data_IF_385192858937
#
_entry.id   IF_385192858937
#
_cell.length_a   1.000
_cell.length_b   1.000
_cell.length_c   1.000
_cell.angle_alpha   90.00
_cell.angle_beta   90.00
_cell.angle_gamma   90.00
#
_symmetry.space_group_name_H-M   'P 1'
#
loop_
_entity.id
_entity.type
_entity.pdbx_description
1 polymer ?
#
# COMPACT_ATOMS: atom_id res chain seq x y z
N UNK A 1 42.90 -45.53 -18.27
CA UNK A 1 41.46 -45.16 -18.92
C UNK A 1 40.46 -44.58 -18.17
N UNK A 2 40.01 -43.53 -17.73
CA UNK A 2 38.36 -43.49 -17.62
C UNK A 2 38.68 -42.26 -16.32
N UNK A 3 38.80 -40.85 -16.28
CA UNK A 3 38.40 -39.58 -15.94
C UNK A 3 36.92 -39.63 -15.98
N UNK A 4 36.71 -39.73 -14.72
CA UNK A 4 34.86 -39.02 -14.26
C UNK A 4 34.88 -38.20 -13.60
N UNK A 5 34.47 -37.40 -14.23
CA UNK A 5 33.77 -35.78 -13.79
C UNK A 5 32.22 -35.89 -12.91
N UNK A 6 33.04 -35.33 -11.34
CA UNK A 6 31.93 -34.80 -10.81
C UNK A 6 31.55 -33.66 -10.25
N UNK A 7 30.13 -33.28 -11.08
CA UNK A 7 30.15 -31.64 -11.16
C UNK A 7 29.24 -32.29 -9.64
N UNK A 8 29.62 -31.31 -8.62
CA UNK A 8 28.87 -31.12 -7.76
C UNK A 8 27.75 -29.95 -7.59
N UNK A 9 26.74 -30.35 -7.61
CA UNK A 9 25.53 -29.26 -6.86
C UNK A 9 25.48 -29.38 -5.70
N UNK A 10 25.91 -27.67 -5.64
CA UNK A 10 25.84 -26.84 -4.07
C UNK A 10 24.78 -26.46 -3.95
N UNK A 11 23.92 -26.98 -3.28
CA UNK A 11 22.58 -27.00 -2.71
C UNK A 11 22.46 -26.11 -1.63
N UNK A 12 22.47 -25.04 -1.66
CA UNK A 12 22.73 -24.45 0.21
C UNK A 12 21.40 -23.71 -0.18
N UNK A 13 20.11 -24.52 0.64
CA UNK A 13 19.25 -23.61 0.55
C UNK A 13 19.28 -23.00 2.33
N UNK A 14 19.22 -21.67 1.50
CA UNK A 14 18.93 -20.47 2.26
C UNK A 14 17.68 -20.61 3.33
N UNK A 15 17.81 -20.56 4.36
CA UNK A 15 16.95 -20.67 5.53
C UNK A 15 16.17 -19.19 5.27
N UNK A 16 14.64 -19.23 4.69
CA UNK A 16 13.68 -18.18 4.55
C UNK A 16 13.40 -17.52 5.90
N UNK A 17 14.49 -16.66 6.33
CA UNK A 17 14.79 -15.89 7.78
C UNK A 17 13.33 -14.70 7.46
N UNK A 18 12.41 -15.35 7.71
CA UNK A 18 11.30 -14.69 8.15
C UNK A 18 11.24 -13.50 8.91
N UNK A 19 11.69 -13.67 9.72
CA UNK A 19 11.52 -13.26 11.35
C UNK A 19 12.04 -11.73 11.31
N UNK A 20 13.23 -11.77 10.91
CA UNK A 20 14.04 -10.18 11.11
C UNK A 20 13.63 -9.07 10.13
N UNK A 21 12.59 -9.61 9.50
CA UNK A 21 12.93 -8.42 8.20
C UNK A 21 11.38 -7.41 8.20
N UNK A 22 10.23 -7.97 8.75
CA UNK A 22 9.06 -7.73 8.70
C UNK A 22 9.39 -6.20 9.72
N UNK A 23 9.74 -5.93 11.46
CA UNK A 23 9.73 -4.76 11.78
C UNK A 23 10.60 -3.94 11.15
N UNK A 24 11.58 -4.24 10.65
CA UNK A 24 12.73 -3.42 10.37
C UNK A 24 11.78 -2.65 8.80
N UNK A 25 10.84 -3.53 8.02
CA UNK A 25 10.06 -2.21 7.18
C UNK A 25 9.41 -1.03 7.41
N UNK A 26 9.33 -1.09 8.59
CA UNK A 26 8.55 0.22 9.35
C UNK A 26 9.38 0.53 10.34
N UNK A 27 10.95 0.64 10.59
CA UNK A 27 11.82 1.34 11.06
C UNK A 27 11.65 3.02 11.19
N UNK A 28 11.70 3.73 11.84
CA UNK A 28 11.02 5.20 11.71
C UNK A 28 9.91 5.71 10.72
N UNK A 29 8.87 5.02 10.71
CA UNK A 29 7.91 5.47 10.05
C UNK A 29 7.00 5.71 11.08
N UNK A 30 7.05 6.92 12.00
CA UNK A 30 5.83 7.10 12.49
C UNK A 30 4.46 7.57 11.74
N UNK A 31 4.64 8.07 11.10
CA UNK A 31 3.17 9.05 10.18
C UNK A 31 2.87 8.38 8.74
N UNK A 32 1.95 7.85 8.40
CA UNK A 32 1.39 7.88 7.31
C UNK A 32 0.33 9.20 6.49
N UNK A 33 0.90 8.98 5.10
CA UNK A 33 0.13 9.86 3.87
C UNK A 33 -0.85 9.48 3.53
N UNK A 34 -1.98 10.51 3.71
CA UNK A 34 -3.35 9.76 2.80
C UNK A 34 -4.07 10.94 1.66
N UNK A 35 -4.36 11.00 1.12
CA UNK A 35 -5.58 11.50 -0.02
C UNK A 35 -6.94 11.51 0.92
N UNK A 36 -7.43 12.82 0.87
CA UNK A 36 -9.09 12.87 1.38
C UNK A 36 -9.90 14.07 0.23
N UNK A 37 -11.11 13.55 -0.10
CA UNK A 37 -11.83 14.83 -1.07
C UNK A 37 -11.86 16.15 0.38
N UNK A 38 -11.77 16.90 -1.14
CA UNK A 38 -11.42 18.45 -0.01
C UNK A 38 -12.30 19.43 -0.04
N UNK A 39 -13.65 19.02 -0.81
CA UNK A 39 -15.30 19.33 -0.59
C UNK A 39 -16.01 18.47 -1.22
N UNK A 40 -17.16 18.41 -0.61
CA UNK A 40 -18.61 18.33 -1.12
C UNK A 40 -19.55 19.07 -1.89
N UNK A 41 -20.28 19.13 -2.65
CA UNK A 41 -20.16 17.78 -4.05
C UNK A 41 -18.89 17.91 -4.54
N UNK A 42 -18.32 17.23 -5.11
CA UNK A 42 -17.21 17.73 -6.12
C UNK A 42 -17.66 18.04 -6.75
N UNK A 43 -16.24 18.82 -7.93
CA UNK A 43 -16.60 19.36 -9.35
C UNK A 43 -16.69 18.15 -10.09
N UNK A 44 -17.54 18.91 -11.80
CA UNK A 44 -17.84 18.10 -12.77
C UNK A 44 -16.55 17.08 -12.88
N UNK A 45 -15.20 17.58 -13.20
CA UNK A 45 -14.16 17.15 -13.37
C UNK A 45 -13.18 17.71 -12.22
N UNK A 46 -11.78 16.23 -11.65
CA UNK A 46 -11.05 16.89 -10.50
C UNK A 46 -10.14 17.98 -11.34
N UNK A 47 -10.05 18.51 -10.09
CA UNK A 47 -8.56 20.02 -10.43
C UNK A 47 -7.74 19.46 -8.96
N UNK A 48 -6.73 20.60 -9.10
CA UNK A 48 -5.68 20.43 -7.84
C UNK A 48 -6.07 20.45 -6.50
N UNK A 49 -7.22 21.38 -6.36
CA UNK A 49 -7.89 21.35 -5.14
C UNK A 49 -8.85 20.81 -4.52
N UNK A 50 -9.48 19.46 -5.61
CA UNK A 50 -10.11 18.45 -5.32
C UNK A 50 -9.59 17.53 -4.13
N UNK A 51 -8.43 17.63 -3.97
CA UNK A 51 -8.49 16.14 -3.34
C UNK A 51 -7.19 17.76 -2.29
N UNK A 52 -6.99 16.71 -0.97
CA UNK A 52 -6.03 17.19 0.40
C UNK A 52 -5.37 16.03 0.75
N UNK A 53 -3.74 16.15 0.54
CA UNK A 53 -2.94 15.29 1.27
C UNK A 53 -3.18 15.62 2.42
N UNK A 54 -2.63 15.14 3.64
CA UNK A 54 -2.99 14.61 4.78
C UNK A 54 -2.23 14.02 5.25
N UNK A 55 -1.48 13.87 6.85
CA UNK A 55 -0.75 13.26 7.22
C UNK A 55 -1.11 12.92 8.94
N UNK A 56 -1.29 11.26 9.20
CA UNK A 56 -1.77 11.15 10.48
C UNK A 56 -0.70 9.84 11.22
N UNK A 57 -0.48 9.44 12.30
CA UNK A 57 0.38 8.67 12.76
C UNK A 57 -0.14 7.12 12.51
N UNK A 58 0.94 6.19 11.77
CA UNK A 58 0.12 5.07 11.59
C UNK A 58 -0.37 3.82 12.10
N UNK A 59 -1.63 3.65 12.11
CA UNK A 59 -2.28 2.97 12.72
C UNK A 59 -2.30 1.37 13.45
N UNK A 60 -2.04 1.02 14.10
CA UNK A 60 -1.90 -0.14 15.08
C UNK A 60 -3.44 -0.95 14.36
N UNK A 61 -2.87 -2.10 13.56
CA UNK A 61 -4.28 -3.12 13.32
C UNK A 61 -4.99 -3.82 14.14
N UNK A 62 -6.08 -3.98 14.38
CA UNK A 62 -6.94 -4.92 15.38
C UNK A 62 -6.92 -6.26 15.27
N UNK A 63 -7.81 -7.20 16.27
CA UNK A 63 -8.08 -7.86 15.93
C UNK A 63 -8.45 -8.83 14.50
N UNK A 64 -7.93 -9.43 13.81
CA UNK A 64 -8.32 -10.09 12.33
C UNK A 64 -8.05 -8.67 11.19
N UNK A 65 -7.08 -7.90 11.73
CA UNK A 65 -6.64 -7.02 10.83
C UNK A 65 -5.24 -7.37 10.49
N UNK A 66 -5.15 -6.70 9.17
CA UNK A 66 -3.47 -6.65 8.88
C UNK A 66 -3.18 -5.00 8.46
N UNK A 67 -1.81 -4.70 8.76
CA UNK A 67 -1.01 -3.22 8.41
C UNK A 67 -0.31 -3.71 7.11
N UNK A 68 -0.43 -3.09 6.24
CA UNK A 68 -0.12 -2.96 5.12
C UNK A 68 0.71 -1.71 4.57
N UNK A 69 1.86 -1.66 3.82
CA UNK A 69 2.76 -0.79 3.16
C UNK A 69 2.11 -0.87 1.53
N UNK A 70 1.05 0.16 1.28
CA UNK A 70 0.95 0.75 -0.12
C UNK A 70 2.56 0.84 -0.74
N UNK A 71 2.68 -0.01 -2.14
CA UNK A 71 3.86 0.53 -2.84
C UNK A 71 3.44 0.97 -4.17
N UNK A 72 2.18 0.50 -4.41
CA UNK A 72 1.54 1.08 -5.34
C UNK A 72 0.28 1.09 -5.71
N UNK A 73 -0.66 2.22 -6.28
CA UNK A 73 -1.93 2.60 -6.14
C UNK A 73 -2.46 2.95 -7.56
N UNK A 74 -3.52 2.11 -7.52
CA UNK A 74 -4.20 2.17 -8.93
C UNK A 74 -5.21 3.41 -8.82
N UNK A 75 -5.30 4.22 -10.40
CA UNK A 75 -5.88 5.34 -10.59
C UNK A 75 -6.92 4.61 -11.79
N UNK A 76 -7.95 4.34 -11.72
CA UNK A 76 -9.28 3.71 -12.58
C UNK A 76 -10.32 4.70 -12.75
N UNK A 77 -10.79 5.15 -13.83
CA UNK A 77 -12.27 6.20 -13.80
C UNK A 77 -13.28 6.04 -13.17
N UNK A 78 -13.58 4.85 -13.15
CA UNK A 78 -14.56 4.24 -12.05
C UNK A 78 -14.64 5.02 -10.24
N UNK A 79 -13.58 5.23 -10.59
CA UNK A 79 -13.11 5.57 -8.93
C UNK A 79 -14.03 6.82 -9.16
N UNK A 80 -13.97 7.80 -10.01
CA UNK A 80 -14.30 9.38 -9.92
C UNK A 80 -16.00 9.12 -10.06
N UNK A 81 -16.47 7.79 -10.17
CA UNK A 81 -18.15 7.85 -10.25
C UNK A 81 -18.56 7.39 -8.32
N UNK A 82 -17.66 6.87 -7.75
CA UNK A 82 -17.73 6.57 -6.32
C UNK A 82 -18.42 7.74 -5.56
N UNK A 83 -16.88 9.03 -6.11
CA UNK A 83 -17.00 9.89 -5.46
C UNK A 83 -17.98 11.08 -5.68
N UNK A 84 -18.28 11.25 -7.25
CA UNK A 84 -19.37 11.89 -7.30
C UNK A 84 -21.00 11.40 -7.26
N UNK A 85 -20.56 10.01 -6.46
CA UNK A 85 -22.51 9.76 -6.04
C UNK A 85 -22.52 10.00 -4.46
N UNK A 86 -21.67 10.53 -4.00
CA UNK A 86 -21.47 10.84 -2.63
C UNK A 86 -21.52 9.68 -1.75
N UNK A 87 -20.89 8.77 -2.02
CA UNK A 87 -20.59 7.18 -1.27
C UNK A 87 -19.32 7.40 -0.68
N UNK A 88 -18.74 7.91 -0.15
CA UNK A 88 -17.25 8.34 0.39
C UNK A 88 -18.39 9.30 1.50
N UNK A 89 -17.61 9.23 3.02
CA UNK A 89 -17.48 10.26 3.77
C UNK A 89 -16.27 11.78 3.59
N UNK A 90 -16.88 12.65 3.95
CA UNK A 90 -16.05 14.05 3.89
C UNK A 90 -14.91 13.91 5.08
N UNK A 91 -13.61 14.50 4.28
CA UNK A 91 -13.05 14.46 5.10
C UNK A 91 -11.89 12.95 5.49
N UNK A 92 -12.67 11.89 5.25
CA UNK A 92 -12.44 10.79 5.43
C UNK A 92 -10.93 10.26 4.52
N UNK A 93 -10.60 9.32 4.52
CA UNK A 93 -9.37 9.09 3.29
C UNK A 93 -10.01 8.25 2.20
N UNK A 94 -9.51 8.73 1.09
CA UNK A 94 -9.90 8.44 -0.39
C UNK A 94 -9.83 6.59 -0.36
N UNK A 95 -10.94 6.10 -0.73
CA UNK A 95 -10.62 4.29 -0.84
C UNK A 95 -9.71 4.69 -2.54
N UNK A 96 -8.82 3.53 -2.38
CA UNK A 96 -7.52 3.22 -3.39
C UNK A 96 -8.02 2.08 -3.29
N UNK A 97 -7.49 1.29 -4.36
CA UNK A 97 -7.20 -0.23 -4.87
C UNK A 97 -5.69 -0.10 -5.08
N UNK A 98 -5.16 -0.83 -4.03
CA UNK A 98 -3.80 -1.39 -3.99
C UNK A 98 -3.94 -2.24 -4.87
N UNK A 99 -2.36 -2.67 -5.83
CA UNK A 99 -2.18 -3.79 -6.22
C UNK A 99 -1.14 -4.50 -5.28
N UNK A 100 -1.19 -6.28 -5.05
CA UNK A 100 -0.48 -6.48 -4.26
C UNK A 100 0.41 -7.44 -5.18
#
# INVERSE_FOLDING_TARGET
>A
MSGRHLWGYGGGRRPWGLAESVEACWEGIVNSRYWTLAKRPPPPWPDEATFALKEAPVPAPGPGQALTRTIYVSLDPYQWGYKRRGEEPEGAPCHARTVS
#
